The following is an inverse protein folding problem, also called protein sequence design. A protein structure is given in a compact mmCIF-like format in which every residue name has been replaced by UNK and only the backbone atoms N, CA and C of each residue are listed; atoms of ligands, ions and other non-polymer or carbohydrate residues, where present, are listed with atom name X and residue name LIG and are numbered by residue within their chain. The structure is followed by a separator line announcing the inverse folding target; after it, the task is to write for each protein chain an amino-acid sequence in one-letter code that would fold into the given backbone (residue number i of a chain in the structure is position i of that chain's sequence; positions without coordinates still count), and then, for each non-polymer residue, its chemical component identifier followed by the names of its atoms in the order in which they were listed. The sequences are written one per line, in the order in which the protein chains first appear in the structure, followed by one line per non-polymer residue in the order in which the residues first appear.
data_IF_221677837932
#
_entry.id   IF_221677837932
#
_cell.length_a   1.000
_cell.length_b   1.000
_cell.length_c   1.000
_cell.angle_alpha   90.00
_cell.angle_beta   90.00
_cell.angle_gamma   90.00
#
_symmetry.space_group_name_H-M   'P 1'
#
loop_
_entity.id
_entity.type
_entity.pdbx_description
1 polymer ?
#
# COMPACT_ATOMS: atom_id res chain seq x y z
N UNK A 1 9.10 -20.59 1.39
CA UNK A 1 8.17 -20.19 0.34
C UNK A 1 9.09 -19.23 -0.38
N UNK A 2 8.67 -19.12 -1.64
CA UNK A 2 9.53 -17.99 -2.98
C UNK A 2 8.87 -16.88 -3.10
N UNK A 3 9.57 -15.75 -3.44
CA UNK A 3 9.14 -14.93 -3.66
C UNK A 3 8.83 -14.95 -4.95
N UNK A 4 7.34 -14.71 -5.63
CA UNK A 4 6.97 -14.69 -6.82
C UNK A 4 7.30 -13.03 -7.78
N UNK A 5 6.99 -12.44 -6.96
CA UNK A 5 6.90 -10.49 -7.01
C UNK A 5 7.06 -9.73 -6.18
N UNK A 6 7.70 -8.61 -6.40
CA UNK A 6 7.83 -7.18 -5.83
C UNK A 6 7.14 -5.91 -6.76
N UNK A 7 6.32 -5.63 -6.08
CA UNK A 7 5.35 -4.75 -6.69
C UNK A 7 5.36 -2.99 -5.68
N UNK A 8 5.56 -2.08 -6.24
CA UNK A 8 6.23 -0.68 -5.36
C UNK A 8 5.31 0.22 -6.35
N UNK A 9 4.56 0.89 -5.33
CA UNK A 9 3.61 1.88 -5.75
C UNK A 9 3.90 3.42 -4.27
N UNK A 10 3.13 4.65 -5.01
CA UNK A 10 3.21 5.50 -4.36
C UNK A 10 1.15 6.18 -4.31
N UNK A 11 1.41 6.77 -2.79
CA UNK A 11 0.13 7.18 -2.73
C UNK A 11 -0.13 8.93 -2.03
N UNK A 12 -0.76 9.48 -2.45
CA UNK A 12 -0.15 10.81 -2.00
C UNK A 12 -2.23 11.29 -1.42
N UNK A 13 -2.07 11.69 -0.08
CA UNK A 13 -3.20 12.53 0.67
C UNK A 13 -2.90 13.66 0.31
N UNK A 14 -3.44 14.36 -0.02
CA UNK A 14 -3.42 16.23 -0.83
C UNK A 14 -4.29 17.02 0.14
N UNK A 15 -5.46 16.69 0.61
CA UNK A 15 -6.25 17.39 1.37
C UNK A 15 -6.71 16.11 2.68
N UNK A 16 -6.35 16.67 3.73
CA UNK A 16 -6.70 16.12 4.90
C UNK A 16 -5.83 15.27 5.64
N UNK A 17 -4.70 15.39 5.17
CA UNK A 17 -3.42 14.69 5.79
C UNK A 17 -3.31 13.53 6.61
N UNK A 18 -3.87 12.49 5.67
CA UNK A 18 -4.46 11.17 6.05
C UNK A 18 -3.86 9.96 5.51
N UNK A 19 -2.63 9.30 6.31
CA UNK A 19 -2.07 8.43 6.26
C UNK A 19 -2.50 7.23 6.17
N UNK A 20 -3.26 6.76 6.51
CA UNK A 20 -4.57 6.03 5.81
C UNK A 20 -4.31 5.72 4.48
N UNK A 21 -5.28 6.66 4.41
CA UNK A 21 -5.32 7.19 3.05
C UNK A 21 -4.86 6.98 1.71
N UNK A 22 -3.64 7.51 2.57
CA UNK A 22 -2.37 7.39 1.52
C UNK A 22 -1.31 5.98 1.35
N UNK A 23 -1.73 5.46 2.16
CA UNK A 23 -0.82 4.19 2.20
C UNK A 23 -1.77 3.27 1.45
N UNK A 24 -3.37 3.38 1.07
CA UNK A 24 -4.38 2.85 0.57
C UNK A 24 -4.50 2.87 -0.60
N UNK A 25 -3.79 4.00 -1.47
CA UNK A 25 -3.52 4.79 -2.54
C UNK A 25 -2.12 4.26 -2.72
N UNK A 26 -1.59 3.84 -2.26
CA UNK A 26 -0.27 3.30 -2.57
C UNK A 26 -0.29 2.04 -2.81
N UNK A 27 -0.79 1.15 -2.20
CA UNK A 27 -1.40 0.09 -2.37
C UNK A 27 -1.70 -0.36 -3.99
N UNK A 28 -2.81 0.56 -3.71
CA UNK A 28 -3.58 0.22 -4.91
C UNK A 28 -2.79 0.58 -6.43
N UNK A 29 -1.94 1.41 -6.16
CA UNK A 29 -0.61 2.11 -6.95
C UNK A 29 0.14 0.95 -7.28
N UNK A 30 0.48 -0.13 -6.74
CA UNK A 30 1.34 -1.07 -6.69
C UNK A 30 0.31 -2.34 -7.67
N UNK A 31 -0.68 -2.73 -6.82
CA UNK A 31 -1.29 -3.69 -7.55
C UNK A 31 -1.86 -3.39 -8.85
N UNK A 32 -1.95 -2.37 -9.47
CA UNK A 32 -2.93 -2.52 -10.44
C UNK A 32 -2.13 -1.79 -11.78
N UNK A 33 -0.68 -1.87 -11.42
CA UNK A 33 0.23 -1.93 -12.79
C UNK A 33 0.35 -3.51 -13.44
N UNK A 34 0.19 -4.31 -12.91
CA UNK A 34 0.33 -5.68 -13.72
C UNK A 34 -0.57 -6.58 -13.67
N UNK A 35 -0.68 -8.03 -14.21
CA UNK A 35 -1.47 -8.99 -14.03
C UNK A 35 -0.62 -10.34 -13.25
N UNK A 36 -0.80 -10.61 -12.21
CA UNK A 36 -0.26 -11.52 -11.81
C UNK A 36 -0.57 -13.11 -12.64
N UNK A 37 -0.41 -13.18 -14.25
CA UNK A 37 -1.26 -14.43 -14.34
C UNK A 37 -0.14 -15.54 -14.45
N UNK A 38 1.14 -15.40 -14.14
CA UNK A 38 2.16 -16.60 -13.68
C UNK A 38 1.74 -17.02 -12.42
N UNK A 39 0.64 -16.23 -11.54
CA UNK A 39 0.45 -17.47 -10.54
C UNK A 39 -0.11 -18.68 -11.14
N UNK A 40 -1.12 -18.54 -11.68
CA UNK A 40 -1.91 -19.87 -12.20
C UNK A 40 -0.93 -20.29 -13.44
N UNK A 41 -0.52 -20.01 -13.93
CA UNK A 41 0.01 -20.26 -15.67
C UNK A 41 1.49 -20.89 -15.28
N UNK A 42 2.18 -20.50 -14.60
CA UNK A 42 3.58 -20.86 -14.29
C UNK A 42 3.54 -21.60 -13.19
N UNK A 43 3.17 -20.80 -11.74
CA UNK A 43 3.75 -21.77 -10.44
C UNK A 43 2.86 -22.41 -10.18
N UNK A 44 1.27 -22.58 -10.37
CA UNK A 44 0.11 -23.38 -10.53
C UNK A 44 -0.51 -23.22 -9.41
N UNK A 45 -0.55 -22.34 -8.61
CA UNK A 45 -1.69 -22.19 -7.31
C UNK A 45 -3.03 -22.22 -8.12
N UNK A 46 -3.94 -23.53 -7.02
CA UNK A 46 -5.02 -23.31 -6.95
C UNK A 46 -6.11 -22.35 -6.29
N UNK A 47 -5.42 -21.96 -5.10
CA UNK A 47 -6.28 -21.45 -3.95
C UNK A 47 -5.52 -20.44 -4.03
N UNK A 48 -5.71 -18.91 -3.62
CA UNK A 48 -5.29 -17.57 -3.59
C UNK A 48 -4.76 -17.90 -2.29
N UNK A 49 -5.17 -18.75 -0.81
CA UNK A 49 -4.76 -19.28 0.34
C UNK A 49 -3.13 -19.42 0.44
N UNK A 50 -3.11 -20.25 -0.90
CA UNK A 50 -1.41 -20.72 -1.06
C UNK A 50 -0.33 -19.56 -0.96
N UNK A 51 -0.81 -17.73 -1.37
CA UNK A 51 0.23 -17.06 -1.91
C UNK A 51 0.18 -16.62 -0.24
N UNK A 52 1.50 -15.89 0.06
CA UNK A 52 1.24 -14.89 1.21
C UNK A 52 2.05 -13.36 0.87
N UNK A 53 1.05 -12.22 0.76
CA UNK A 53 1.44 -11.19 0.21
C UNK A 53 1.97 -10.05 1.54
N UNK A 54 2.61 -9.67 1.60
CA UNK A 54 3.96 -8.93 2.50
C UNK A 54 3.49 -7.48 2.52
N UNK A 55 3.39 -6.57 2.71
CA UNK A 55 2.97 -5.03 2.50
C UNK A 55 3.57 -4.62 3.68
N UNK A 56 4.71 -3.83 3.09
CA UNK A 56 5.39 -2.38 3.67
C UNK A 56 4.92 -1.48 3.18
N UNK A 57 4.88 -0.34 4.08
CA UNK A 57 4.53 1.18 4.23
C UNK A 57 5.11 1.95 4.62
N UNK A 58 5.93 2.79 4.22
CA UNK A 58 6.62 3.88 4.62
C UNK A 58 5.42 5.34 4.56
N UNK A 59 5.54 5.75 5.66
CA UNK A 59 4.87 7.39 5.50
C UNK A 59 5.21 8.12 6.70
N UNK A 60 4.40 9.14 6.21
CA UNK A 60 5.20 10.41 7.85
C UNK A 60 4.93 10.55 8.98
N UNK A 61 3.86 9.58 9.14
CA UNK A 61 2.68 9.26 10.52
C UNK A 61 2.59 7.84 10.32
N UNK A 62 3.40 6.72 10.83
CA UNK A 62 3.05 5.51 10.82
C UNK A 62 2.10 5.32 11.84
N UNK A 63 2.18 5.84 12.93
CA UNK A 63 1.56 5.28 14.04
C UNK A 63 -0.05 5.72 13.83
N UNK A 64 -0.61 6.42 12.86
CA UNK A 64 -2.08 7.14 12.82
C UNK A 64 -2.47 5.58 11.39
N UNK A 65 -1.71 4.98 11.05
CA UNK A 65 -2.15 3.97 9.72
C UNK A 65 -2.97 3.46 10.69
N UNK A 66 -4.74 3.00 9.77
CA UNK A 66 -5.64 2.05 10.18
C UNK A 66 -4.80 0.54 8.93
N UNK A 67 -4.13 -0.27 9.66
CA UNK A 67 -3.76 -1.49 9.10
C UNK A 67 -4.92 -2.21 8.40
N UNK A 68 -5.65 -2.64 9.31
CA UNK A 68 -6.58 -3.43 8.90
C UNK A 68 -7.16 -2.68 7.14
N UNK A 69 -7.78 -1.73 7.13
CA UNK A 69 -7.98 -0.73 5.87
C UNK A 69 -7.02 -0.78 5.11
N UNK A 70 -6.29 -0.58 5.13
CA UNK A 70 -4.84 -1.22 4.06
C UNK A 70 -5.18 -2.57 3.55
N UNK A 71 -4.80 -3.38 4.28
CA UNK A 71 -5.36 -4.57 4.08
C UNK A 71 -6.81 -5.29 3.15
N UNK A 72 -7.46 -4.59 3.32
CA UNK A 72 -8.76 -4.71 2.67
C UNK A 72 -8.53 -4.26 1.16
N UNK A 73 -7.41 -3.41 0.94
CA UNK A 73 -7.08 -3.05 -0.39
C UNK A 73 -6.48 -4.09 -1.47
N UNK A 74 -6.09 -5.21 -0.63
CA UNK A 74 -5.60 -6.21 -1.64
C UNK A 74 -6.87 -7.26 -1.72
N UNK A 75 -6.96 -7.70 -2.41
CA UNK A 75 -8.51 -8.76 -3.15
C UNK A 75 -8.47 -10.19 -2.64
N UNK A 76 -6.91 -10.87 -2.54
CA UNK A 76 -6.21 -12.87 -2.64
C UNK A 76 -5.39 -12.25 -1.66
N UNK A 77 -5.34 -13.92 -0.93
CA UNK A 77 -4.13 -14.14 -0.63
C UNK A 77 -4.11 -13.96 1.05
N UNK A 78 -3.25 -14.79 1.82
CA UNK A 78 -2.49 -14.53 3.36
C UNK A 78 -2.06 -13.21 3.09
N UNK A 79 -2.03 -12.03 3.93
CA UNK A 79 -1.99 -11.16 4.61
C UNK A 79 -0.77 -10.75 5.67
N UNK A 80 0.26 -9.82 5.06
CA UNK A 80 0.61 -9.18 6.82
C UNK A 80 0.80 -7.67 6.29
N UNK A 81 1.37 -6.94 7.33
CA UNK A 81 1.51 -6.02 6.73
C UNK A 81 2.58 -5.17 8.34
N UNK A 82 3.51 -4.27 8.03
CA UNK A 82 4.60 -3.86 8.69
C UNK A 82 4.27 -2.04 7.82
N UNK A 83 4.27 -1.28 8.99
CA UNK A 83 3.98 0.32 8.43
C UNK A 83 5.32 0.81 9.51
N UNK A 84 5.85 1.43 8.71
CA UNK A 84 7.20 2.27 9.13
C UNK A 84 7.38 3.92 8.70
N UNK A 85 8.28 4.83 9.42
CA UNK A 85 8.02 5.79 9.03
C UNK A 85 8.93 6.15 7.82
N UNK A 86 9.02 6.94 6.69
CA UNK A 86 8.95 7.11 5.64
C UNK A 86 8.10 8.15 4.56
N UNK A 87 8.12 7.89 3.45
CA UNK A 87 6.85 8.60 2.38
C UNK A 87 7.85 10.00 2.51
N UNK A 88 7.22 11.15 2.21
CA UNK A 88 7.52 12.29 2.23
C UNK A 88 6.23 13.00 3.05
N UNK A 89 6.73 14.25 3.54
CA UNK A 89 5.19 15.28 4.00
C UNK A 89 6.40 16.36 3.36
N UNK A 90 5.54 17.27 2.53
CA UNK A 90 6.07 18.61 1.66
C UNK A 90 4.88 20.03 1.92
N UNK A 91 5.15 21.12 1.30
CA UNK A 91 4.19 21.83 1.77
C UNK A 91 3.17 22.33 0.53
N UNK A 92 2.39 22.55 0.51
CA UNK A 92 1.32 22.67 -0.27
C UNK A 92 0.47 23.56 -0.08
N UNK A 93 -0.64 24.01 -0.44
CA UNK A 93 -1.63 24.77 -0.31
C UNK A 93 -2.43 24.38 0.74
N UNK A 94 -2.67 25.40 1.75
CA UNK A 94 -3.70 25.04 2.74
C UNK A 94 -4.84 25.89 2.43
N UNK A 95 -5.53 25.06 2.01
CA UNK A 95 -7.07 24.83 1.63
C UNK A 95 -8.31 24.09 3.25
N UNK A 96 -8.73 25.01 3.52
CA UNK A 96 -9.78 24.56 4.67
C UNK A 96 -11.01 23.61 4.08
N UNK A 97 -11.51 24.44 3.29
CA UNK A 97 -12.54 23.71 2.61
C UNK A 97 -12.14 22.38 1.93
N UNK A 98 -11.32 21.82 1.93
CA UNK A 98 -10.83 20.79 1.05
C UNK A 98 -10.49 19.82 2.29
N UNK A 99 -10.64 19.97 3.43
CA UNK A 99 -10.26 19.24 4.58
C UNK A 99 -8.84 19.08 5.13
N UNK A 100 -8.42 20.30 4.48
CA UNK A 100 -6.86 20.17 5.43
C UNK A 100 -7.11 20.95 6.45
N UNK A 101 -6.05 20.13 6.95
CA UNK A 101 -5.68 20.07 8.87
C UNK A 101 -4.23 21.56 8.72
N UNK A 102 -3.26 21.43 7.95
CA UNK A 102 -1.89 21.72 7.82
C UNK A 102 -1.80 22.22 6.19
N UNK A 103 -0.94 22.62 5.85
CA UNK A 103 -0.29 23.28 4.76
C UNK A 103 0.69 22.24 4.06
N UNK A 104 0.38 21.14 4.53
CA UNK A 104 1.55 19.95 3.92
C UNK A 104 0.48 18.83 3.72
N UNK A 105 1.09 18.37 2.58
CA UNK A 105 0.67 17.47 1.81
C UNK A 105 1.11 15.54 2.43
N UNK A 106 0.69 14.87 2.14
CA UNK A 106 1.33 13.44 2.84
C UNK A 106 1.39 12.29 1.61
N UNK A 107 2.87 11.82 1.58
CA UNK A 107 3.03 10.43 0.32
C UNK A 107 3.37 9.71 1.15
N UNK A 108 2.91 8.45 0.82
CA UNK A 108 2.62 7.15 1.60
C UNK A 108 4.25 6.35 -0.06
N UNK A 109 4.56 5.68 0.64
CA UNK A 109 5.38 4.48 -0.55
C UNK A 109 4.92 2.82 -0.09
N UNK A 110 4.58 1.94 -1.05
CA UNK A 110 4.16 1.01 -0.58
C UNK A 110 5.31 -0.43 -1.29
N UNK A 111 5.99 -1.01 -0.75
CA UNK A 111 6.31 -2.46 -1.27
C UNK A 111 5.66 -3.54 -0.94
N UNK A 112 5.62 -4.08 -2.24
CA UNK A 112 4.35 -5.77 -1.79
C UNK A 112 4.90 -6.76 -2.62
N UNK A 113 5.55 -7.36 -1.76
CA UNK A 113 6.08 -8.73 -2.21
C UNK A 113 4.93 -10.30 -1.90
N UNK A 114 4.97 -10.67 -3.13
CA UNK A 114 4.23 -11.86 -3.16
C UNK A 114 5.06 -13.37 -3.14
N UNK A 115 4.83 -13.92 -2.13
CA UNK A 115 5.54 -15.58 -2.03
C UNK A 115 4.27 -16.13 -2.24
N UNK A 116 5.13 -17.36 -2.47
CA UNK A 116 4.04 -18.76 -3.20
C UNK A 116 5.39 -19.77 -2.58
N UNK A 117 4.42 -21.18 -2.51
CA UNK A 117 5.22 -22.71 -2.11
C UNK A 117 6.37 -22.68 -3.05
#
# INVERSE_FOLDING_TARGET
MRRFVIEVGMGIDQHGQDNTRAAEKAVQDAIHRSCLCGLREVVGIKSPDEMLVEVLIGCPAPETVDRERVLKVLPLGRKKIEVRQGGLSGKTLFQPELGDKTDEMVVANAIITVHVP
#
